data_IF_170186292332
#
_entry.id   IF_170186292332
#
_cell.length_a   1.000
_cell.length_b   1.000
_cell.length_c   1.000
_cell.angle_alpha   90.00
_cell.angle_beta   90.00
_cell.angle_gamma   90.00
#
_symmetry.space_group_name_H-M   'P 1'
#
loop_
_entity.id
_entity.type
_entity.pdbx_description
1 polymer ?
#
# COMPACT_ATOMS: atom_id res chain seq x y z
N UNK A 1 56.53 -26.66 5.07
CA UNK A 1 55.65 -26.68 3.80
C UNK A 1 56.31 -25.52 2.64
N UNK A 2 55.91 -25.15 1.46
CA UNK A 2 56.64 -24.71 0.73
C UNK A 2 56.55 -23.45 0.72
N UNK A 3 57.76 -22.63 0.49
CA UNK A 3 57.50 -21.20 -0.23
C UNK A 3 57.75 -20.61 -1.49
N UNK A 4 58.04 -19.78 -2.12
CA UNK A 4 57.81 -19.50 -3.81
C UNK A 4 59.02 -20.14 -3.93
N UNK A 5 59.33 -20.15 -5.66
CA UNK A 5 60.50 -19.75 -6.35
C UNK A 5 60.13 -18.94 -7.52
N UNK A 6 60.67 -18.05 -8.00
CA UNK A 6 60.95 -17.28 -8.85
C UNK A 6 61.09 -17.77 -10.21
N UNK A 7 60.48 -17.39 -11.53
CA UNK A 7 61.26 -16.58 -12.22
C UNK A 7 60.88 -15.50 -12.86
N UNK A 8 61.23 -14.18 -14.08
CA UNK A 8 60.86 -13.34 -14.87
C UNK A 8 61.91 -13.06 -15.96
N UNK A 9 61.50 -13.56 -17.32
CA UNK A 9 61.79 -12.76 -18.16
C UNK A 9 60.97 -12.69 -19.38
N UNK A 10 59.96 -11.67 -19.64
CA UNK A 10 60.55 -10.75 -21.40
C UNK A 10 60.78 -11.49 -21.86
N UNK A 11 59.67 -11.25 -22.75
CA UNK A 11 60.22 -10.05 -24.15
C UNK A 11 58.35 -10.00 -24.98
N UNK A 12 58.79 -8.63 -26.29
CA UNK A 12 57.88 -7.62 -26.28
C UNK A 12 56.82 -8.80 -27.66
N UNK A 13 55.53 -8.29 -27.83
CA UNK A 13 54.86 -8.42 -29.33
C UNK A 13 53.69 -7.41 -29.10
N UNK A 14 53.61 -6.63 -30.13
CA UNK A 14 52.89 -5.65 -30.79
C UNK A 14 52.41 -5.80 -31.98
N UNK A 15 51.11 -5.49 -32.35
CA UNK A 15 50.60 -5.65 -33.37
C UNK A 15 49.39 -4.92 -33.85
N UNK A 16 49.09 -4.08 -34.65
CA UNK A 16 47.82 -3.40 -34.94
C UNK A 16 46.82 -3.81 -36.31
N UNK A 17 46.40 -3.02 -36.79
CA UNK A 17 45.40 -2.94 -37.81
C UNK A 17 45.49 -3.68 -39.28
N UNK A 18 44.57 -4.36 -39.72
CA UNK A 18 44.94 -4.42 -41.13
C UNK A 18 43.38 -4.77 -41.39
N UNK A 19 42.66 -3.89 -42.89
CA UNK A 19 41.70 -4.64 -43.33
C UNK A 19 41.56 -5.77 -44.43
N UNK A 20 40.58 -6.56 -44.98
CA UNK A 20 40.04 -6.33 -46.45
C UNK A 20 38.74 -7.35 -46.15
N UNK A 21 37.68 -6.60 -47.39
CA UNK A 21 36.81 -7.77 -47.86
C UNK A 21 36.78 -8.28 -49.20
N UNK A 22 36.16 -9.10 -49.94
CA UNK A 22 35.72 -8.74 -51.22
C UNK A 22 33.79 -9.31 -50.96
N UNK A 23 33.51 -9.07 -52.17
CA UNK A 23 31.64 -9.26 -52.65
C UNK A 23 31.64 -10.77 -53.02
N UNK A 24 30.67 -11.27 -53.74
CA UNK A 24 29.19 -11.01 -54.08
C UNK A 24 28.52 -12.13 -54.16
N UNK A 25 27.13 -12.15 -54.60
CA UNK A 25 26.10 -11.14 -55.75
C UNK A 25 25.08 -12.14 -55.45
N UNK A 26 24.04 -11.16 -56.87
CA UNK A 26 22.92 -11.86 -56.75
C UNK A 26 21.34 -11.88 -55.92
N UNK A 27 20.04 -11.34 -56.34
CA UNK A 27 19.56 -10.73 -57.36
C UNK A 27 17.84 -10.43 -57.06
N UNK A 28 17.02 -9.54 -57.84
CA UNK A 28 17.06 -8.92 -58.72
C UNK A 28 15.81 -8.32 -58.99
N UNK A 29 15.46 -7.00 -59.96
CA UNK A 29 14.32 -6.67 -60.24
C UNK A 29 13.23 -6.37 -59.34
N UNK A 30 12.26 -5.03 -59.40
CA UNK A 30 12.39 -4.34 -60.26
C UNK A 30 10.92 -3.26 -60.24
N UNK A 31 11.26 -2.45 -60.26
CA UNK A 31 10.03 -1.14 -61.29
C UNK A 31 9.07 0.32 -60.06
N UNK A 32 9.82 1.39 -60.40
CA UNK A 32 8.80 2.77 -60.35
C UNK A 32 8.61 3.13 -59.01
N UNK A 33 8.02 4.77 -58.65
CA UNK A 33 7.98 5.58 -59.72
C UNK A 33 8.94 6.75 -59.30
N UNK A 34 9.01 7.56 -60.28
CA UNK A 34 9.47 8.74 -60.65
C UNK A 34 9.58 9.81 -59.30
N UNK A 35 9.98 11.08 -59.05
CA UNK A 35 11.79 11.88 -59.75
C UNK A 35 11.81 13.27 -59.43
N UNK A 36 12.85 13.50 -58.87
CA UNK A 36 13.52 14.92 -59.37
C UNK A 36 12.54 16.47 -58.81
N UNK A 37 13.10 17.27 -58.66
CA UNK A 37 14.92 17.98 -57.93
C UNK A 37 14.73 19.08 -57.92
N UNK A 38 15.80 19.09 -56.73
CA UNK A 38 16.63 20.53 -56.49
C UNK A 38 16.07 21.52 -56.76
N UNK A 39 16.29 23.16 -56.61
CA UNK A 39 17.56 23.52 -56.39
C UNK A 39 17.78 24.76 -55.38
N UNK A 40 19.20 25.20 -54.62
CA UNK A 40 19.52 26.08 -53.64
C UNK A 40 19.52 27.44 -54.84
N UNK A 41 19.60 28.85 -53.57
CA UNK A 41 20.66 29.71 -54.27
C UNK A 41 20.85 30.74 -52.80
N UNK A 42 22.10 30.68 -52.63
CA UNK A 42 22.54 31.65 -51.66
C UNK A 42 22.97 33.16 -51.38
N UNK A 43 23.33 33.68 -50.40
CA UNK A 43 24.13 35.15 -50.22
C UNK A 43 23.19 36.40 -50.58
N UNK A 44 23.35 37.70 -50.08
CA UNK A 44 24.13 38.15 -50.17
C UNK A 44 24.06 39.21 -48.59
N UNK A 45 25.68 39.61 -48.35
CA UNK A 45 25.82 40.63 -46.76
C UNK A 45 25.04 41.59 -46.94
N UNK A 46 25.16 41.89 -45.33
CA UNK A 46 25.46 43.04 -44.28
C UNK A 46 25.83 44.78 -44.92
N UNK A 47 26.57 45.66 -44.51
CA UNK A 47 27.00 45.51 -43.05
C UNK A 47 26.46 46.77 -41.73
N UNK A 48 26.92 47.11 -40.90
CA UNK A 48 27.24 48.52 -40.35
C UNK A 48 26.59 49.11 -39.04
N UNK A 49 26.75 49.14 -37.76
CA UNK A 49 27.45 49.93 -36.75
C UNK A 49 27.25 51.08 -36.77
N UNK A 50 27.02 51.64 -35.36
CA UNK A 50 27.31 53.02 -34.34
C UNK A 50 26.36 53.29 -33.35
N UNK A 51 26.25 53.93 -32.13
CA UNK A 51 27.45 54.22 -31.44
C UNK A 51 27.07 54.32 -29.98
N UNK A 52 28.27 55.21 -29.01
CA UNK A 52 27.98 54.76 -27.21
C UNK A 52 27.27 56.22 -27.05
N UNK A 53 27.31 56.07 -25.65
CA UNK A 53 27.52 57.36 -24.66
C UNK A 53 26.72 58.68 -24.58
N UNK A 54 26.17 58.91 -23.40
CA UNK A 54 26.38 59.72 -22.68
C UNK A 54 25.71 60.22 -21.61
N UNK A 55 26.24 61.01 -20.15
CA UNK A 55 25.44 61.10 -18.72
C UNK A 55 24.58 62.42 -18.86
N UNK A 56 23.71 62.62 -17.89
CA UNK A 56 23.30 63.64 -17.01
C UNK A 56 23.11 63.52 -15.59
N UNK A 57 23.84 64.31 -14.60
CA UNK A 57 23.64 63.78 -13.18
C UNK A 57 22.07 64.57 -12.24
N UNK A 58 21.88 64.19 -11.15
CA UNK A 58 20.98 65.44 -10.13
C UNK A 58 20.36 65.79 -10.41
N UNK A 59 19.21 66.28 -9.08
CA UNK A 59 18.97 66.98 -8.13
C UNK A 59 18.02 66.20 -7.14
N UNK A 60 18.32 66.90 -6.11
CA UNK A 60 17.81 67.04 -4.99
C UNK A 60 16.55 67.20 -4.41
N UNK A 61 15.45 66.88 -3.17
CA UNK A 61 15.25 67.49 -2.51
C UNK A 61 14.62 66.36 -1.18
N UNK A 62 15.32 66.18 0.44
CA UNK A 62 14.53 65.64 1.13
C UNK A 62 13.27 66.40 1.44
N UNK A 63 12.25 66.34 1.95
CA UNK A 63 11.52 66.90 3.07
C UNK A 63 11.22 66.08 4.28
N UNK A 64 11.94 67.22 5.25
CA UNK A 64 11.53 66.71 6.81
C UNK A 64 10.23 67.72 7.68
N UNK A 65 9.85 66.78 8.19
CA UNK A 65 8.54 67.30 9.14
C UNK A 65 8.05 65.85 10.25
N UNK A 66 8.87 65.40 11.19
CA UNK A 66 8.08 66.51 12.41
C UNK A 66 6.59 65.98 12.98
N UNK A 67 6.02 65.05 13.71
CA UNK A 67 5.72 65.24 15.00
C UNK A 67 5.68 64.27 15.92
N UNK A 68 5.84 64.65 17.52
CA UNK A 68 5.52 64.26 18.54
C UNK A 68 5.15 63.39 19.00
N UNK A 69 4.44 62.21 19.82
CA UNK A 69 5.25 62.37 21.45
C UNK A 69 5.04 60.82 21.99
N UNK A 70 6.24 61.05 22.84
CA UNK A 70 5.71 60.06 24.52
C UNK A 70 4.58 59.11 24.52
N UNK A 71 4.96 57.89 24.72
CA UNK A 71 4.80 57.73 26.34
C UNK A 71 4.98 55.85 26.82
N UNK A 72 5.25 55.73 27.92
CA UNK A 72 5.60 54.66 28.79
C UNK A 72 6.26 53.49 28.30
N UNK A 73 6.97 52.68 29.72
CA UNK A 73 7.41 51.41 29.89
C UNK A 73 6.26 50.61 30.54
N UNK A 74 6.34 49.30 30.00
CA UNK A 74 6.14 48.27 31.01
C UNK A 74 7.47 47.50 31.60
N UNK A 75 7.83 48.39 32.91
CA UNK A 75 7.53 47.67 34.25
C UNK A 75 8.56 46.20 34.55
N UNK A 76 9.58 45.98 34.66
CA UNK A 76 9.79 44.41 35.55
C UNK A 76 9.05 43.97 36.41
N UNK A 77 8.65 42.51 36.20
CA UNK A 77 8.16 41.50 37.32
C UNK A 77 9.53 40.81 37.93
N UNK A 78 9.33 40.18 38.47
CA UNK A 78 9.94 39.12 39.46
C UNK A 78 9.28 38.16 40.44
N UNK A 79 9.10 36.96 40.44
CA UNK A 79 8.36 36.07 41.44
C UNK A 79 9.09 35.53 41.23
N UNK A 80 9.83 34.63 42.50
CA UNK A 80 10.20 33.42 42.48
C UNK A 80 9.66 31.94 42.34
N UNK A 81 10.82 30.89 41.63
CA UNK A 81 10.26 29.88 41.79
C UNK A 81 11.09 28.91 42.78
N UNK A 82 10.04 28.02 43.75
CA UNK A 82 10.62 28.02 45.04
C UNK A 82 11.20 26.14 44.86
N UNK A 83 12.65 26.06 45.47
CA UNK A 83 13.13 24.46 45.20
C UNK A 83 12.32 23.52 46.18
N UNK A 84 12.03 22.61 45.53
CA UNK A 84 11.71 21.40 46.54
C UNK A 84 12.45 20.21 45.85
N UNK A 85 12.89 19.62 47.64
CA UNK A 85 14.16 18.59 47.33
C UNK A 85 13.57 17.49 46.85
N UNK A 86 14.76 16.98 45.90
CA UNK A 86 15.01 15.21 45.46
C UNK A 86 15.15 14.43 46.40
N UNK A 87 14.13 13.93 47.07
CA UNK A 87 14.11 12.81 47.88
C UNK A 87 14.84 11.74 47.62
N UNK A 88 15.98 10.99 47.73
CA UNK A 88 16.29 9.69 47.22
C UNK A 88 15.80 8.50 48.13
N UNK A 89 14.68 7.59 47.96
CA UNK A 89 15.29 6.21 48.63
C UNK A 89 16.40 5.64 47.44
N UNK A 90 17.52 5.32 48.16
CA UNK A 90 18.08 4.17 48.77
C UNK A 90 17.40 2.50 48.18
N UNK A 91 18.52 1.84 47.90
CA UNK A 91 18.62 0.51 47.23
C UNK A 91 18.27 -0.05 48.54
N UNK A 92 17.04 -1.43 48.36
CA UNK A 92 17.31 -2.55 49.14
C UNK A 92 17.49 -3.71 48.21
N UNK A 93 18.06 -4.56 48.84
CA UNK A 93 18.72 -5.73 48.48
C UNK A 93 18.67 -6.95 48.54
N UNK A 94 19.12 -8.05 47.31
CA UNK A 94 19.24 -9.24 48.09
C UNK A 94 18.43 -10.22 48.23
N UNK A 95 18.10 -11.49 47.21
CA UNK A 95 17.36 -12.82 47.17
C UNK A 95 15.58 -13.29 46.73
N UNK A 96 15.49 -14.13 46.76
CA UNK A 96 16.11 -15.59 46.95
C UNK A 96 15.86 -15.95 45.59
N UNK A 97 16.22 -17.60 45.69
CA UNK A 97 15.96 -18.88 45.21
C UNK A 97 15.50 -19.38 43.76
N UNK A 98 15.68 -19.67 43.08
CA UNK A 98 15.43 -20.91 42.36
C UNK A 98 14.46 -21.88 42.60
N UNK A 99 13.40 -22.37 42.84
CA UNK A 99 12.85 -23.62 43.03
C UNK A 99 12.10 -24.29 41.35
N UNK A 100 12.95 -25.58 40.94
CA UNK A 100 12.39 -26.89 39.75
C UNK A 100 11.94 -27.84 40.79
N UNK A 101 10.61 -28.09 40.96
CA UNK A 101 10.19 -29.81 40.39
C UNK A 101 9.84 -29.66 38.90
N UNK A 102 10.05 -30.74 38.08
CA UNK A 102 10.41 -32.27 38.63
C UNK A 102 9.10 -32.54 37.17
N UNK A 103 9.60 -34.26 37.10
CA UNK A 103 8.76 -34.28 35.96
C UNK A 103 7.56 -35.46 36.14
N UNK A 104 7.00 -36.12 35.07
CA UNK A 104 5.99 -37.02 35.23
C UNK A 104 4.49 -36.47 35.61
N UNK A 105 3.11 -37.55 35.00
CA UNK A 105 3.16 -38.41 34.83
C UNK A 105 2.43 -39.09 33.50
N UNK A 106 3.07 -39.87 32.80
CA UNK A 106 2.34 -41.04 32.36
C UNK A 106 0.63 -40.69 31.62
N UNK A 107 -0.07 -40.65 30.95
CA UNK A 107 -0.64 -41.76 29.65
C UNK A 107 -1.59 -42.31 30.66
N UNK A 108 -3.10 -42.36 30.19
CA UNK A 108 -4.09 -43.31 29.72
C UNK A 108 -4.63 -43.13 28.41
N UNK A 109 -4.85 -44.15 27.78
CA UNK A 109 -6.09 -44.00 26.29
C UNK A 109 -7.31 -44.98 26.72
N UNK A 110 -8.80 -44.06 26.59
CA UNK A 110 -9.57 -45.16 27.02
C UNK A 110 -10.23 -45.50 25.77
N UNK A 111 -10.24 -47.08 25.78
CA UNK A 111 -10.61 -47.85 24.68
C UNK A 111 -12.03 -48.10 24.02
N UNK A 112 -11.95 -48.46 22.93
CA UNK A 112 -13.03 -48.89 22.07
C UNK A 112 -14.43 -49.54 22.57
N UNK A 113 -15.21 -49.66 22.42
CA UNK A 113 -16.67 -50.14 22.29
C UNK A 113 -17.83 -48.87 22.03
N UNK A 114 -18.62 -49.36 21.51
CA UNK A 114 -19.15 -50.88 20.87
C UNK A 114 -20.06 -50.52 19.36
N UNK A 115 -19.74 -52.65 19.14
CA UNK A 115 -20.80 -52.35 17.58
C UNK A 115 -22.31 -52.35 18.01
N UNK A 116 -22.77 -51.86 16.93
CA UNK A 116 -24.33 -52.09 16.81
C UNK A 116 -24.59 -52.57 15.57
N UNK A 117 -25.39 -54.07 15.55
CA UNK A 117 -25.78 -54.56 14.72
C UNK A 117 -27.29 -54.95 14.00
N UNK A 118 -27.21 -54.81 12.75
CA UNK A 118 -28.44 -55.59 11.69
C UNK A 118 -29.61 -55.15 11.59
N UNK A 119 -29.91 -54.90 10.43
CA UNK A 119 -30.90 -55.22 9.56
C UNK A 119 -32.76 -55.46 10.13
N UNK A 120 -33.41 -54.58 9.42
CA UNK A 120 -34.60 -54.98 8.54
C UNK A 120 -34.98 -54.36 7.02
N UNK A 121 -34.71 -54.74 6.31
CA UNK A 121 -35.32 -54.76 4.79
C UNK A 121 -35.49 -56.19 4.61
N UNK A 122 -36.61 -56.83 3.16
CA UNK A 122 -37.95 -55.75 2.76
C UNK A 122 -38.95 -56.07 2.91
N UNK A 123 -39.93 -55.34 2.21
CA UNK A 123 -41.06 -55.20 1.86
C UNK A 123 -41.61 -54.77 0.15
N UNK A 124 -41.78 -55.39 -0.60
CA UNK A 124 -42.21 -55.54 -1.96
C UNK A 124 -43.52 -55.09 -2.70
N UNK A 125 -44.51 -54.42 -2.78
CA UNK A 125 -45.97 -54.52 -3.44
C UNK A 125 -46.07 -53.26 -4.78
N UNK A 126 -46.07 -54.41 -5.57
CA UNK A 126 -46.18 -53.98 -7.03
C UNK A 126 -47.56 -52.79 -7.26
N UNK A 127 -47.08 -51.95 -8.32
CA UNK A 127 -48.18 -51.37 -9.56
C UNK A 127 -49.28 -52.36 -9.66
N UNK A 128 -49.90 -51.76 -10.63
CA UNK A 128 -50.35 -50.64 -11.16
C UNK A 128 -51.81 -50.23 -10.75
N UNK A 129 -52.25 -48.67 -11.18
CA UNK A 129 -53.16 -47.95 -11.66
C UNK A 129 -52.57 -46.62 -12.67
N UNK A 130 -53.06 -47.03 -13.79
CA UNK A 130 -53.06 -45.26 -15.02
C UNK A 130 -53.92 -44.40 -14.53
N UNK A 131 -53.44 -43.06 -14.79
CA UNK A 131 -54.34 -42.05 -13.92
C UNK A 131 -54.15 -41.05 -15.05
N UNK A 132 -54.75 -40.45 -15.79
CA UNK A 132 -54.64 -39.57 -16.95
C UNK A 132 -53.82 -37.54 -16.43
N UNK A 133 -52.76 -37.10 -17.53
CA UNK A 133 -52.77 -35.98 -17.33
C UNK A 133 -53.53 -34.61 -16.88
N UNK A 134 -52.32 -34.12 -16.39
CA UNK A 134 -52.58 -32.20 -15.87
C UNK A 134 -51.38 -31.78 -16.01
N UNK A 135 -51.30 -31.62 -17.72
CA UNK A 135 -49.56 -30.39 -17.65
C UNK A 135 -49.94 -29.24 -16.83
N UNK A 136 -50.07 -29.32 -15.84
CA UNK A 136 -49.46 -27.43 -14.87
C UNK A 136 -48.19 -27.47 -14.59
N UNK A 137 -47.20 -27.34 -15.00
CA UNK A 137 -45.86 -26.99 -14.75
C UNK A 137 -45.78 -25.79 -14.15
N UNK A 138 -46.18 -25.04 -12.84
CA UNK A 138 -45.70 -24.42 -12.56
C UNK A 138 -44.52 -24.56 -12.25
N UNK A 139 -43.52 -23.80 -12.95
CA UNK A 139 -42.80 -23.80 -12.60
C UNK A 139 -43.01 -22.51 -10.94
N UNK A 140 -41.59 -22.92 -10.03
CA UNK A 140 -41.52 -21.79 -9.35
C UNK A 140 -41.02 -21.03 -9.98
N UNK A 141 -41.69 -19.55 -10.27
CA UNK A 141 -40.96 -18.06 -10.50
C UNK A 141 -40.23 -17.79 -9.02
N UNK A 142 -38.79 -18.39 -9.38
CA UNK A 142 -37.48 -18.39 -8.09
C UNK A 142 -37.60 -16.05 -9.02
N UNK A 143 -38.84 -15.50 -8.16
CA UNK A 143 -38.63 -14.25 -7.94
C UNK A 143 -36.78 -14.26 -7.33
N UNK A 144 -35.77 -14.48 -8.40
CA UNK A 144 -34.70 -13.70 -8.07
C UNK A 144 -35.18 -12.27 -7.41
N UNK A 145 -35.30 -11.72 -6.16
CA UNK A 145 -34.87 -9.96 -6.02
C UNK A 145 -33.82 -9.94 -6.78
N UNK A 146 -33.47 -9.53 -8.04
CA UNK A 146 -32.10 -8.59 -7.95
C UNK A 146 -31.75 -7.54 -7.51
N UNK A 147 -31.21 -7.75 -5.90
CA UNK A 147 -30.67 -6.87 -5.32
C UNK A 147 -29.54 -6.74 -6.85
N UNK A 148 -29.40 -4.88 -6.66
CA UNK A 148 -28.88 -4.50 -8.02
C UNK A 148 -27.11 -4.88 -7.49
N UNK A 149 -26.53 -5.44 -8.27
CA UNK A 149 -25.36 -6.55 -8.18
C UNK A 149 -23.86 -5.56 -7.48
N UNK A 150 -23.57 -5.94 -6.51
CA UNK A 150 -22.48 -5.19 -5.37
C UNK A 150 -21.29 -4.79 -6.77
N UNK A 151 -21.12 -3.69 -6.38
CA UNK A 151 -20.56 -3.24 -7.56
C UNK A 151 -18.62 -3.79 -7.31
N UNK A 152 -18.10 -4.69 -8.03
CA UNK A 152 -16.78 -4.98 -7.90
C UNK A 152 -15.90 -3.56 -7.83
N UNK A 153 -14.32 -4.18 -6.99
CA UNK A 153 -13.74 -3.35 -6.74
C UNK A 153 -13.69 -2.95 -5.32
N UNK A 154 -12.88 -2.05 -4.46
CA UNK A 154 -13.04 -1.07 -3.40
C UNK A 154 -13.02 0.14 -3.79
N UNK A 155 -13.62 1.07 -2.56
CA UNK A 155 -13.57 2.24 -2.21
C UNK A 155 -12.09 2.53 -2.08
N UNK A 156 -11.46 4.14 -2.75
CA UNK A 156 -10.26 4.16 -1.83
C UNK A 156 -10.56 6.13 -1.96
N UNK A 157 -9.45 6.62 -1.05
CA UNK A 157 -9.12 7.62 -0.65
C UNK A 157 -7.80 8.39 -0.49
N UNK A 158 -7.03 9.30 -0.60
CA UNK A 158 -6.10 9.80 -0.40
C UNK A 158 -5.78 10.79 0.40
N UNK A 159 -5.17 11.27 1.14
CA UNK A 159 -4.64 11.87 1.92
C UNK A 159 -3.11 12.22 2.18
N UNK A 160 -3.05 13.72 1.76
CA UNK A 160 -1.75 14.56 1.89
C UNK A 160 -1.42 14.74 3.21
N UNK A 161 -0.92 14.38 4.00
CA UNK A 161 -0.39 15.17 5.67
C UNK A 161 1.01 15.91 5.40
N UNK A 162 1.39 16.45 6.99
CA UNK A 162 2.77 16.62 7.08
C UNK A 162 3.72 16.14 7.66
N UNK A 163 4.58 16.40 7.67
CA UNK A 163 5.65 15.77 8.54
C UNK A 163 5.00 16.28 10.06
N UNK A 164 5.50 15.26 11.24
CA UNK A 164 5.53 15.82 12.25
C UNK A 164 6.69 16.32 12.97
N UNK A 165 6.78 17.50 13.43
CA UNK A 165 7.99 18.07 13.36
C UNK A 165 9.27 17.74 14.88
N UNK A 166 8.34 17.03 15.79
CA UNK A 166 8.92 16.44 17.12
C UNK A 166 8.79 15.08 16.55
N UNK A 167 8.23 14.29 15.96
CA UNK A 167 8.10 12.63 15.48
C UNK A 167 6.99 12.29 16.37
N UNK A 168 6.35 12.54 17.23
CA UNK A 168 4.50 12.48 17.78
C UNK A 168 3.99 12.47 16.55
N UNK A 169 2.62 11.62 16.60
CA UNK A 169 1.32 11.67 15.75
C UNK A 169 0.67 12.63 16.48
N UNK A 170 0.30 13.80 15.35
CA UNK A 170 -0.61 14.35 15.59
C UNK A 170 -1.66 14.58 14.27
N UNK A 171 -3.11 15.40 14.54
CA UNK A 171 -3.76 15.09 13.44
C UNK A 171 -2.95 15.69 11.95
N UNK A 172 -3.42 15.35 10.93
CA UNK A 172 -3.01 15.87 9.81
C UNK A 172 -1.64 15.44 9.69
N UNK A 173 -0.84 14.83 10.46
CA UNK A 173 0.76 14.43 10.58
C UNK A 173 0.86 13.06 10.47
N UNK A 174 2.62 12.89 9.67
CA UNK A 174 2.72 11.21 9.56
C UNK A 174 4.41 11.82 10.40
N UNK A 175 5.08 10.55 11.26
CA UNK A 175 6.42 11.27 11.99
C UNK A 175 7.53 10.35 10.89
N UNK A 176 8.53 11.29 10.82
CA UNK A 176 9.61 10.42 10.16
C UNK A 176 9.92 8.84 10.76
N UNK A 177 10.03 7.68 9.31
CA UNK A 177 10.08 6.40 10.28
C UNK A 177 11.47 6.30 9.83
N UNK A 178 12.22 6.07 11.11
CA UNK A 178 13.12 5.51 11.58
C UNK A 178 13.68 3.94 10.55
N UNK A 179 14.97 4.09 10.18
CA UNK A 179 15.71 2.88 10.15
C UNK A 179 15.82 1.29 10.43
N UNK A 180 15.46 2.02 11.90
CA UNK A 180 15.34 0.69 12.75
C UNK A 180 14.79 -0.14 12.59
N UNK A 181 15.00 -1.78 12.37
CA UNK A 181 14.37 -2.93 12.35
C UNK A 181 13.57 -3.25 13.58
N UNK A 182 12.60 -2.25 13.63
CA UNK A 182 11.87 -2.85 14.86
C UNK A 182 10.63 -2.11 14.70
N UNK A 183 9.08 -3.41 15.27
CA UNK A 183 8.28 -2.58 14.77
C UNK A 183 7.40 -1.30 15.57
N UNK A 184 8.47 -0.73 16.66
CA UNK A 184 8.08 0.35 17.24
C UNK A 184 7.15 1.42 16.43
N UNK A 185 7.91 1.78 15.22
CA UNK A 185 6.98 3.02 14.76
C UNK A 185 5.35 2.95 14.30
N UNK A 186 5.87 1.64 13.58
CA UNK A 186 4.01 1.16 13.14
C UNK A 186 2.96 0.84 14.13
N UNK A 187 3.44 0.28 15.42
CA UNK A 187 2.61 -0.03 16.32
C UNK A 187 2.45 1.29 17.45
N UNK A 188 3.45 1.98 17.38
CA UNK A 188 3.25 2.70 18.90
C UNK A 188 3.48 4.73 18.50
N UNK A 189 4.27 4.62 17.65
CA UNK A 189 4.93 5.75 17.23
C UNK A 189 4.09 6.62 16.42
N UNK A 190 4.30 5.93 15.23
CA UNK A 190 2.70 6.05 13.97
C UNK A 190 1.36 6.13 14.49
N UNK A 191 0.26 7.14 14.81
CA UNK A 191 -1.19 6.77 15.45
C UNK A 191 -2.72 6.70 14.35
N UNK A 192 -2.38 6.16 13.42
CA UNK A 192 -3.02 6.39 12.24
C UNK A 192 -4.27 7.12 12.48
N UNK A 193 -5.07 6.28 13.45
CA UNK A 193 -6.12 7.06 13.86
C UNK A 193 -6.33 8.60 14.82
N UNK A 194 -5.35 9.37 14.85
CA UNK A 194 -5.05 10.08 15.27
C UNK A 194 -4.70 10.99 13.89
N UNK A 195 -3.85 10.85 13.36
CA UNK A 195 -4.10 11.56 11.85
C UNK A 195 -5.34 11.59 10.95
N UNK A 196 -5.68 10.76 11.06
CA UNK A 196 -7.04 10.89 9.98
C UNK A 196 -8.05 12.12 11.28
N UNK A 197 -8.12 12.36 12.77
CA UNK A 197 -8.35 13.05 13.58
C UNK A 197 -9.10 14.60 12.77
N UNK A 198 -10.18 14.61 12.50
CA UNK A 198 -10.60 16.03 12.13
C UNK A 198 -10.25 16.49 10.15
N UNK A 199 -9.73 15.27 9.77
CA UNK A 199 -9.05 15.63 8.61
C UNK A 199 -10.33 15.29 7.51
N UNK A 200 -9.95 15.60 5.92
CA UNK A 200 -10.58 15.16 4.81
C UNK A 200 -9.71 14.79 3.99
N UNK A 201 -9.93 14.02 3.18
CA UNK A 201 -9.52 12.91 1.61
C UNK A 201 -9.65 14.39 0.90
N UNK A 202 -8.01 14.46 0.21
CA UNK A 202 -8.17 15.36 -0.94
C UNK A 202 -8.18 14.85 -2.20
N UNK A 203 -8.48 13.19 -2.16
CA UNK A 203 -9.09 12.70 -3.38
C UNK A 203 -9.66 10.95 -3.18
N UNK A 204 -10.91 11.03 -4.11
CA UNK A 204 -11.48 9.54 -3.68
C UNK A 204 -11.48 8.86 -5.00
N UNK A 205 -11.84 7.76 -5.02
CA UNK A 205 -12.72 6.87 -6.51
C UNK A 205 -12.28 5.50 -5.61
N UNK A 206 -13.11 4.60 -7.18
CA UNK A 206 -13.10 3.36 -6.76
C UNK A 206 -11.82 2.58 -7.64
N UNK A 207 -11.59 1.75 -7.09
CA UNK A 207 -10.18 0.48 -8.57
C UNK A 207 -10.83 -1.03 -8.11
N UNK A 208 -10.80 -1.52 -9.44
CA UNK A 208 -10.67 -3.29 -9.14
C UNK A 208 -9.45 -3.69 -9.01
N UNK A 209 -8.23 -2.97 -9.12
CA UNK A 209 -7.38 -3.36 -8.76
C UNK A 209 -6.28 -2.86 -7.50
N UNK A 210 -5.59 -3.33 -6.76
CA UNK A 210 -5.15 -3.22 -5.46
C UNK A 210 -3.56 -2.89 -5.35
N UNK A 211 -3.04 -2.00 -4.73
CA UNK A 211 -1.66 -2.08 -4.95
C UNK A 211 -1.50 -0.72 -5.28
N UNK A 212 -0.02 -0.12 -5.74
CA UNK A 212 0.33 1.20 -6.40
C UNK A 212 2.29 1.45 -6.48
N UNK A 213 2.29 1.66 -7.48
CA UNK A 213 3.67 1.54 -7.89
C UNK A 213 4.56 2.55 -7.17
N UNK A 214 5.65 2.18 -6.87
CA UNK A 214 6.53 3.38 -5.88
C UNK A 214 6.87 4.33 -7.33
N UNK A 215 6.78 5.34 -6.59
CA UNK A 215 6.57 6.87 -6.92
C UNK A 215 7.39 7.75 -6.38
N UNK A 216 7.87 8.61 -6.68
CA UNK A 216 8.85 10.01 -6.02
C UNK A 216 8.66 11.13 -5.71
N UNK A 217 7.65 11.57 -7.53
CA UNK A 217 7.22 12.59 -7.72
C UNK A 217 5.87 12.70 -7.55
N UNK A 218 5.44 13.77 -9.07
CA UNK A 218 4.09 13.51 -9.07
C UNK A 218 3.60 12.04 -8.75
N UNK A 219 2.12 12.64 -7.67
CA UNK A 219 1.68 11.06 -7.43
C UNK A 219 0.67 10.43 -7.57
N UNK A 220 0.62 9.90 -7.88
CA UNK A 220 -0.24 9.12 -8.64
C UNK A 220 -1.86 7.66 -8.08
N UNK A 221 -3.10 8.12 -7.90
CA UNK A 221 -3.59 7.01 -7.46
C UNK A 221 -4.97 6.55 -8.35
N UNK A 222 -4.35 5.24 -8.91
CA UNK A 222 -5.29 4.75 -9.73
C UNK A 222 -5.40 5.20 -10.96
N UNK A 223 -4.56 5.80 -11.59
CA UNK A 223 -4.18 7.19 -12.66
C UNK A 223 -4.85 8.53 -12.16
N UNK A 224 -5.13 9.02 -11.12
CA UNK A 224 -5.82 10.00 -10.41
C UNK A 224 -4.70 10.57 -10.01
N UNK A 225 -4.27 11.93 -10.58
CA UNK A 225 -3.14 13.06 -10.41
C UNK A 225 -3.90 13.68 -8.86
N UNK A 226 -2.87 13.51 -8.08
CA UNK A 226 -2.96 13.82 -6.81
C UNK A 226 -2.71 15.12 -6.76
N UNK A 227 -1.83 15.91 -7.63
CA UNK A 227 -1.51 17.38 -6.99
C UNK A 227 0.04 17.41 -6.46
N UNK A 228 0.37 16.33 -5.71
CA UNK A 228 1.58 16.26 -4.83
C UNK A 228 2.54 15.16 -5.06
N UNK A 229 3.42 15.16 -4.33
CA UNK A 229 4.26 14.31 -4.03
C UNK A 229 3.90 12.79 -3.45
N UNK A 230 5.12 12.37 -3.22
CA UNK A 230 4.49 10.92 -2.26
C UNK A 230 4.67 10.91 -1.14
N UNK A 231 5.00 12.21 -0.29
CA UNK A 231 5.81 12.27 1.07
C UNK A 231 4.53 11.90 1.80
N UNK A 232 4.74 11.97 3.09
CA UNK A 232 4.13 12.29 3.79
C UNK A 232 2.39 12.03 3.69
N UNK A 233 1.86 10.81 2.97
CA UNK A 233 0.65 10.27 2.48
C UNK A 233 -0.13 9.33 3.39
N UNK A 234 -1.13 9.07 3.19
CA UNK A 234 -2.13 7.82 2.96
C UNK A 234 -2.88 7.32 2.18
N UNK A 235 -2.89 6.28 1.35
CA UNK A 235 -4.34 5.80 0.64
C UNK A 235 -4.47 4.53 1.09
N UNK A 236 -5.95 5.12 1.92
CA UNK A 236 -6.90 4.04 2.38
C UNK A 236 -7.76 3.83 1.55
N UNK A 237 -7.91 2.00 1.53
CA UNK A 237 -8.98 1.17 0.73
C UNK A 237 -10.58 0.90 1.63
N UNK A 238 -11.50 0.73 1.11
CA UNK A 238 -12.91 0.08 2.09
C UNK A 238 -13.75 -0.58 1.45
N UNK A 239 -14.31 -2.14 1.67
CA UNK A 239 -15.05 -2.66 0.98
C UNK A 239 -15.30 -3.90 1.80
N UNK A 240 -15.86 -4.57 1.51
CA UNK A 240 -16.06 -5.99 1.56
C UNK A 240 -15.03 -7.52 0.59
N UNK A 241 -14.68 -8.24 1.60
CA UNK A 241 -13.99 -9.54 1.03
C UNK A 241 -15.76 -10.36 1.19
N UNK A 242 -15.59 -10.97 0.03
CA UNK A 242 -16.71 -11.61 -0.30
C UNK A 242 -16.68 -13.14 -0.55
N UNK A 243 -15.87 -14.05 0.30
CA UNK A 243 -15.34 -15.48 -0.22
C UNK A 243 -16.16 -16.48 -1.44
N UNK A 244 -16.01 -16.76 -2.04
CA UNK A 244 -16.89 -17.40 -2.85
C UNK A 244 -16.42 -18.98 -2.45
N UNK A 245 -15.26 -19.71 -1.46
CA UNK A 245 -14.74 -20.72 -0.95
C UNK A 245 -14.72 -20.74 0.26
N UNK A 246 -15.08 -21.90 1.19
CA UNK A 246 -14.52 -22.58 2.46
C UNK A 246 -13.07 -22.23 2.29
N UNK A 247 -12.12 -22.00 3.21
CA UNK A 247 -10.68 -22.43 3.79
C UNK A 247 -9.83 -21.36 3.40
N UNK A 248 -8.74 -21.35 3.69
CA UNK A 248 -7.22 -20.42 4.18
C UNK A 248 -7.23 -19.55 2.61
N UNK A 249 -7.71 -18.33 2.73
CA UNK A 249 -6.83 -16.73 1.84
C UNK A 249 -6.26 -16.84 2.31
N UNK A 250 -5.00 -16.69 1.19
CA UNK A 250 -3.30 -15.77 1.66
C UNK A 250 -3.23 -14.50 1.16
N UNK A 251 -3.23 -13.93 1.33
CA UNK A 251 -3.10 -12.30 1.39
C UNK A 251 -1.23 -11.84 1.20
N UNK A 252 -0.56 -11.14 0.28
CA UNK A 252 0.52 -11.18 0.10
C UNK A 252 1.03 -9.49 -0.49
N UNK A 253 2.16 -8.84 -0.03
CA UNK A 253 2.40 -7.60 0.28
C UNK A 253 3.82 -7.95 -0.34
N UNK A 254 4.43 -7.91 -1.55
CA UNK A 254 5.48 -8.61 -2.26
C UNK A 254 6.74 -7.86 -2.00
N UNK A 255 7.71 -7.93 -0.78
CA UNK A 255 8.70 -7.27 -0.18
C UNK A 255 9.69 -6.31 -0.62
N UNK A 256 9.82 -6.30 -1.84
CA UNK A 256 10.37 -5.55 -2.93
C UNK A 256 9.79 -4.04 -3.65
N UNK A 257 8.35 -4.59 -2.95
CA UNK A 257 7.44 -3.39 -3.53
C UNK A 257 6.47 -2.39 -2.57
N UNK A 258 6.89 -2.73 -1.10
CA UNK A 258 6.71 -2.57 0.14
C UNK A 258 7.30 -1.18 0.54
N UNK A 259 7.00 0.12 0.48
CA UNK A 259 7.74 1.24 1.34
C UNK A 259 6.59 2.64 1.79
N UNK A 260 6.29 2.85 2.79
CA UNK A 260 6.92 2.72 3.99
C UNK A 260 5.62 1.41 4.81
N UNK A 261 4.71 1.57 5.05
CA UNK A 261 3.91 0.44 6.03
C UNK A 261 2.56 -0.04 4.92
N UNK A 262 2.08 -0.88 5.15
CA UNK A 262 0.70 -1.07 5.28
C UNK A 262 0.44 -1.57 6.59
N UNK A 263 -1.48 -0.83 6.80
CA UNK A 263 -2.14 -2.15 7.66
C UNK A 263 -3.38 -2.48 7.15
N UNK A 264 -3.81 -3.78 7.73
CA UNK A 264 -4.99 -4.54 6.97
C UNK A 264 -5.63 -4.58 8.26
N UNK A 265 -7.34 -4.40 8.10
CA UNK A 265 -8.36 -4.72 8.93
C UNK A 265 -9.29 -5.85 8.12
N UNK A 266 -9.79 -6.96 8.74
CA UNK A 266 -10.79 -7.50 8.42
C UNK A 266 -12.09 -7.61 9.93
N UNK A 267 -13.39 -8.15 8.95
CA UNK A 267 -14.70 -7.76 10.46
C UNK A 267 -15.18 -6.39 10.89
N UNK A 268 -14.96 -6.70 11.88
CA UNK A 268 -16.17 -5.06 12.57
C UNK A 268 -15.58 -3.96 12.25
N UNK A 269 -13.57 -4.30 12.79
CA UNK A 269 -12.31 -3.18 13.01
C UNK A 269 -12.35 -2.33 12.07
N UNK A 270 -12.50 -2.98 10.83
CA UNK A 270 -12.43 -2.09 9.42
C UNK A 270 -13.41 -1.50 8.79
N UNK A 271 -15.05 -1.54 9.76
CA UNK A 271 -15.92 -0.40 9.67
C UNK A 271 -15.63 0.82 10.28
N UNK A 272 -15.30 0.87 11.95
CA UNK A 272 -15.18 1.66 12.54
C UNK A 272 -14.18 1.17 13.62
N UNK A 273 -13.75 2.42 14.38
CA UNK A 273 -12.95 2.26 15.33
C UNK A 273 -11.51 1.54 15.02
N UNK A 274 -10.48 1.38 14.11
CA UNK A 274 -9.56 1.07 13.66
C UNK A 274 -8.39 1.91 14.09
N UNK A 275 -7.34 1.35 14.45
CA UNK A 275 -6.00 1.72 14.86
C UNK A 275 -4.68 0.39 15.01
N UNK A 276 -3.64 1.00 15.07
CA UNK A 276 -2.74 0.48 14.99
C UNK A 276 -2.93 -1.30 15.91
N UNK A 277 -3.20 -1.03 17.17
CA UNK A 277 -3.48 -2.19 18.11
C UNK A 277 -4.99 -2.81 17.67
N UNK A 278 -5.71 -2.99 16.75
CA UNK A 278 -6.40 -3.59 16.41
C UNK A 278 -6.64 -3.67 15.02
N UNK A 279 -5.36 -3.04 14.55
CA UNK A 279 -4.91 -4.36 12.80
C UNK A 279 -5.47 -5.62 12.85
N UNK A 280 -5.60 -6.35 12.00
CA UNK A 280 -5.60 -7.88 11.96
C UNK A 280 -4.38 -8.06 11.17
N UNK A 281 -3.68 -6.84 10.20
CA UNK A 281 -2.11 -7.25 10.15
C UNK A 281 -1.32 -5.64 10.03
N UNK A 282 -0.10 -5.73 9.98
CA UNK A 282 1.04 -4.87 10.03
C UNK A 282 2.20 -5.27 8.96
N UNK A 283 2.53 -4.55 7.92
CA UNK A 283 4.11 -5.29 7.08
C UNK A 283 4.64 -3.60 7.16
N UNK A 284 5.72 -4.00 7.34
CA UNK A 284 6.20 -2.80 7.27
C UNK A 284 7.50 -2.67 6.67
N UNK A 285 7.95 -1.53 6.32
CA UNK A 285 9.34 -1.63 5.55
C UNK A 285 10.66 -2.19 5.86
N UNK A 286 10.86 -1.83 7.39
CA UNK A 286 12.45 -1.56 7.95
C UNK A 286 11.96 -3.02 9.16
N UNK A 287 10.53 -2.87 9.60
CA UNK A 287 10.74 -4.13 10.48
C UNK A 287 10.82 -5.40 10.04
N UNK A 288 11.01 -6.45 10.98
CA UNK A 288 11.02 -7.83 10.13
C UNK A 288 9.46 -8.54 10.17
N UNK A 289 8.83 -7.71 9.81
CA UNK A 289 7.74 -8.03 9.44
C UNK A 289 7.34 -8.82 8.67
N UNK A 290 6.55 -10.11 8.52
CA UNK A 290 6.20 -11.29 7.39
C UNK A 290 5.46 -10.65 6.40
N UNK A 291 6.15 -10.45 4.81
CA UNK A 291 5.57 -9.79 3.94
C UNK A 291 4.40 -10.62 3.08
N UNK A 292 3.39 -11.72 3.86
CA UNK A 292 2.39 -12.25 3.64
C UNK A 292 1.36 -12.52 5.12
N UNK A 293 -0.13 -13.12 5.07
CA UNK A 293 -0.71 -13.15 6.39
C UNK A 293 -2.17 -14.28 5.98
N UNK A 294 -2.36 -14.94 6.24
CA UNK A 294 -3.99 -15.72 5.95
C UNK A 294 -5.15 -15.10 6.59
N UNK A 295 -6.19 -15.76 6.08
CA UNK A 295 -7.60 -15.14 6.69
C UNK A 295 -8.52 -16.87 6.32
N UNK A 296 -8.31 -17.45 7.54
CA UNK A 296 -9.18 -18.91 7.13
C UNK A 296 -11.01 -18.25 7.02
N UNK A 297 -11.60 -18.77 6.01
CA UNK A 297 -13.01 -18.13 5.62
C UNK A 297 -13.65 -19.34 5.81
N UNK A 298 -14.44 -19.25 6.73
CA UNK A 298 -15.70 -20.66 7.24
C UNK A 298 -16.76 -20.48 6.27
N UNK A 299 -17.38 -19.76 6.04
CA UNK A 299 -18.67 -19.37 5.56
C UNK A 299 -18.23 -18.74 3.82
N UNK A 300 -18.63 -19.61 3.02
CA UNK A 300 -19.08 -19.10 2.05
C UNK A 300 -19.86 -18.34 1.46
N UNK A 301 -19.53 -16.70 0.98
CA UNK A 301 -20.60 -16.05 0.52
C UNK A 301 -20.93 -15.00 1.59
N UNK A 302 -20.31 -14.91 2.80
CA UNK A 302 -20.36 -13.61 3.85
C UNK A 302 -19.54 -12.67 3.18
N UNK A 303 -20.60 -11.11 4.01
CA UNK A 303 -19.37 -10.42 3.42
C UNK A 303 -19.02 -9.95 4.59
N UNK A 304 -17.45 -9.96 4.25
CA UNK A 304 -17.03 -9.45 5.14
C UNK A 304 -15.91 -8.45 5.08
N UNK A 305 -16.30 -6.85 6.15
CA UNK A 305 -15.98 -5.44 5.97
C UNK A 305 -14.43 -5.56 5.56
N UNK A 306 -13.69 -5.04 5.04
CA UNK A 306 -12.17 -4.99 4.57
C UNK A 306 -12.05 -3.47 4.48
N UNK A 307 -11.23 -3.04 5.07
CA UNK A 307 -10.19 -1.75 5.20
C UNK A 307 -8.39 -2.68 5.13
N UNK A 308 -7.68 -1.36 4.23
CA UNK A 308 -6.06 -1.40 3.95
C UNK A 308 -6.22 -0.22 4.09
N UNK A 309 -5.03 0.55 4.50
CA UNK A 309 -3.76 1.43 4.32
C UNK A 309 -2.76 1.55 4.26
N UNK A 310 -2.33 1.85 3.07
CA UNK A 310 -0.85 2.05 3.03
C UNK A 310 -0.39 3.53 3.22
N UNK A 311 0.54 3.78 4.17
CA UNK A 311 1.27 5.14 4.68
C UNK A 311 2.47 5.05 3.82
N UNK A 312 3.13 6.14 3.59
CA UNK A 312 3.96 6.58 3.55
C UNK A 312 4.52 7.58 4.35
N UNK A 313 5.79 7.91 5.19
CA UNK A 313 6.16 8.65 5.96
C UNK A 313 7.40 9.58 5.16
N UNK A 314 8.41 9.07 4.22
CA UNK A 314 9.33 9.88 3.20
C UNK A 314 9.47 9.47 1.93
N UNK A 315 10.27 10.30 1.29
CA UNK A 315 10.71 10.30 -0.03
C UNK A 315 10.11 9.42 -0.59
N UNK A 316 10.04 8.67 -2.13
CA UNK A 316 9.40 8.28 -2.47
C UNK A 316 8.56 6.58 -1.88
N UNK A 317 7.45 6.21 -2.39
CA UNK A 317 7.09 4.71 -1.72
C UNK A 317 5.77 4.44 -2.64
N UNK A 318 5.47 2.71 -2.38
CA UNK A 318 4.16 2.42 -2.62
C UNK A 318 4.07 1.07 -1.70
N UNK A 319 2.72 0.40 -2.42
CA UNK A 319 2.87 -1.03 -2.04
C UNK A 319 2.17 -1.64 -3.11
N UNK A 320 3.14 -3.43 -3.19
CA UNK A 320 2.34 -4.24 -4.46
C UNK A 320 1.11 -4.94 -3.11
N UNK A 321 0.27 -5.66 -3.88
CA UNK A 321 -1.01 -6.30 -3.05
C UNK A 321 -0.75 -7.97 -3.97
N UNK A 322 -1.36 -8.71 -3.54
CA UNK A 322 -2.11 -9.79 -4.07
C UNK A 322 -3.30 -10.53 -2.69
N UNK A 323 -4.28 -11.15 -3.20
CA UNK A 323 -5.09 -11.80 -2.27
C UNK A 323 -5.29 -13.40 -3.78
N UNK A 324 -5.24 -14.64 -2.68
CA UNK A 324 -4.80 -15.57 -3.72
C UNK A 324 -5.83 -16.87 -2.38
N UNK A 325 -6.81 -17.55 -3.17
CA UNK A 325 -8.01 -18.27 -2.63
C UNK A 325 -7.34 -19.68 -2.11
N UNK A 326 -8.31 -20.59 -2.14
CA UNK A 326 -7.75 -21.95 -1.13
C UNK A 326 -6.97 -22.74 -2.22
N UNK A 327 -7.27 -22.40 -3.32
CA UNK A 327 -6.76 -23.63 -4.15
C UNK A 327 -5.90 -22.74 -5.13
N UNK A 328 -5.05 -21.40 -4.20
CA UNK A 328 -4.18 -21.06 -4.98
C UNK A 328 -4.15 -19.74 -6.37
N UNK A 329 -5.68 -19.62 -6.33
CA UNK A 329 -5.59 -18.64 -7.97
C UNK A 329 -5.45 -17.04 -7.47
N UNK A 330 -4.69 -15.87 -7.87
CA UNK A 330 -4.87 -15.02 -7.63
C UNK A 330 -6.36 -14.21 -7.75
N UNK A 331 -7.34 -13.81 -7.22
CA UNK A 331 -8.07 -13.08 -7.08
C UNK A 331 -8.28 -11.56 -7.25
N UNK A 332 -7.13 -11.19 -6.89
CA UNK A 332 -6.83 -9.43 -6.47
C UNK A 332 -5.59 -9.26 -7.09
N UNK A 333 -5.34 -8.57 -7.58
CA UNK A 333 -3.73 -7.65 -7.59
C UNK A 333 -3.63 -6.38 -7.81
N UNK A 334 -2.72 -5.70 -7.94
CA UNK A 334 -1.81 -4.71 -8.75
C UNK A 334 -2.80 -4.46 -10.05
N UNK A 335 -2.57 -5.66 -10.42
CA UNK A 335 -2.84 -5.79 -12.37
C UNK A 335 -3.67 -7.27 -12.23
N UNK A 336 -4.07 -7.87 -11.19
CA UNK A 336 -5.42 -8.75 -11.32
C UNK A 336 -6.76 -8.01 -10.71
N UNK A 337 -7.78 -7.81 -11.84
CA UNK A 337 -9.00 -6.91 -10.93
C UNK A 337 -9.79 -7.86 -10.73
N UNK A 338 -10.51 -7.53 -9.54
CA UNK A 338 -11.86 -8.12 -8.92
C UNK A 338 -12.38 -8.05 -10.17
N UNK A 339 -13.32 -9.44 -10.55
CA UNK A 339 -14.68 -9.86 -11.46
C UNK A 339 -15.34 -10.42 -11.44
N UNK A 340 -14.64 -11.56 -10.03
CA UNK A 340 -16.00 -12.19 -9.58
C UNK A 340 -16.85 -12.25 -8.74
N UNK A 341 -16.64 -11.02 -8.42
CA UNK A 341 -17.48 -10.47 -6.75
C UNK A 341 -16.62 -10.12 -5.76
N UNK A 342 -15.47 -11.51 -5.43
CA UNK A 342 -15.08 -11.64 -4.63
C UNK A 342 -14.73 -10.45 -3.72
N UNK A 343 -13.92 -9.09 -4.61
CA UNK A 343 -14.14 -7.71 -3.47
C UNK A 343 -15.37 -6.70 -4.24
N UNK A 344 -16.00 -6.49 -3.18
CA UNK A 344 -16.83 -5.14 -3.72
C UNK A 344 -17.09 -3.89 -2.43
N UNK A 345 -17.60 -2.87 -3.39
CA UNK A 345 -17.03 -1.93 -2.55
C UNK A 345 -18.59 -1.59 -1.47
N UNK A 346 -19.24 -2.63 -1.72
CA UNK A 346 -21.09 -2.50 -1.52
C UNK A 346 -22.00 -2.84 -1.91
N UNK A 347 -22.80 -2.60 -1.66
CA UNK A 347 -24.30 -3.03 -1.98
C UNK A 347 -25.60 -2.09 -1.99
N UNK A 348 -25.88 -0.98 -2.43
CA UNK A 348 -27.03 -0.43 -1.96
C UNK A 348 -27.96 -0.62 -1.15
N UNK A 349 -28.47 -1.44 -1.22
CA UNK A 349 -29.50 -2.56 -1.36
C UNK A 349 -29.35 -3.67 -0.14
N UNK A 350 -28.02 -3.74 -0.06
CA UNK A 350 -27.74 -4.85 1.06
C UNK A 350 -27.92 -4.72 2.19
N UNK A 351 -28.44 -5.23 3.27
CA UNK A 351 -28.52 -5.28 4.62
C UNK A 351 -26.82 -6.09 5.39
N UNK A 352 -26.38 -6.79 4.18
CA UNK A 352 -25.52 -7.75 4.54
C UNK A 352 -24.08 -7.01 4.72
N UNK A 353 -24.02 -6.06 3.41
CA UNK A 353 -23.08 -5.62 2.82
C UNK A 353 -23.26 -4.01 2.39
N UNK A 354 -24.06 -2.94 3.58
CA UNK A 354 -24.44 -1.73 2.84
C UNK A 354 -23.38 -1.03 3.05
N UNK A 355 -22.72 0.23 2.50
CA UNK A 355 -21.75 0.82 2.43
C UNK A 355 -21.41 1.59 3.30
N UNK A 356 -20.14 1.64 3.76
CA UNK A 356 -19.71 2.59 5.41
C UNK A 356 -18.42 3.19 5.09
N UNK A 357 -18.37 4.22 5.90
CA UNK A 357 -17.16 5.28 5.57
C UNK A 357 -15.87 5.10 5.56
N UNK A 358 -15.13 5.86 5.19
CA UNK A 358 -13.26 5.95 5.92
C UNK A 358 -13.47 6.40 7.20
#
# INVERSE_FOLDING_TARGET
>A
MSQCRNLRACDHGTTPHSSEAPSSTTDGSSLTEESSTTTETSSTQDPTTSEESTTTEETTTSTTSEDSTTSQEPTTTQAPTTTTESTTPQESTTSDETTTPAESTTSEEPTTSAESTTTTTPTTTDAPTTTEQSTTSDAPSTTTSETPPCTPGLEWVFYNFEQAPDGETNPGQIPYHPTEQTTTWSQQTFQIGTSFSGQSPGSRGTTTTVGIPSQDQTFTVYGTDTGTNAQYNIVQHIGYFHPSKVGTYTFNLPGDQLDDVVYTWIGDPARSGYNNGNAYYIADYYAPTSRSFTYDVQNAGDYIPFRLSWVNAQQGGGFGFSVEDPDGNVILSDSTPTTDGQFVNGCADSVDAPPFDF
#
